data_IF_913634643431
#
_entry.id   IF_913634643431
#
_cell.length_a   1.000
_cell.length_b   1.000
_cell.length_c   1.000
_cell.angle_alpha   90.00
_cell.angle_beta   90.00
_cell.angle_gamma   90.00
#
_symmetry.space_group_name_H-M   'P 1'
#
loop_
_entity.id
_entity.type
_entity.pdbx_description
1 polymer ?
#
# COMPACT_ATOMS: atom_id res chain seq x y z
N UNK A 1 18.82 26.35 51.03
CA UNK A 1 18.65 26.47 49.48
C UNK A 1 19.30 25.19 48.66
N UNK A 2 18.02 24.85 48.68
CA UNK A 2 18.29 22.99 47.80
C UNK A 2 16.70 23.46 46.93
N UNK A 3 17.16 23.88 45.53
CA UNK A 3 15.89 24.26 44.53
C UNK A 3 16.15 24.55 43.14
N UNK A 4 17.49 23.86 42.89
CA UNK A 4 17.72 24.05 41.74
C UNK A 4 18.12 23.03 40.80
N UNK A 5 18.14 21.79 41.57
CA UNK A 5 18.63 20.45 40.34
C UNK A 5 17.19 19.67 39.89
N UNK A 6 16.22 20.49 40.32
CA UNK A 6 15.02 19.58 40.31
C UNK A 6 14.25 19.96 38.68
N UNK A 7 14.63 21.31 38.67
CA UNK A 7 13.75 22.58 37.42
C UNK A 7 14.82 22.14 35.95
N UNK A 8 15.79 21.30 36.22
CA UNK A 8 16.93 20.75 35.06
C UNK A 8 16.78 19.89 34.86
N UNK A 9 16.55 18.86 35.65
CA UNK A 9 16.11 17.40 35.26
C UNK A 9 14.80 17.40 33.86
N UNK A 10 13.62 18.00 35.11
CA UNK A 10 12.23 18.14 34.41
C UNK A 10 12.10 19.41 32.67
N UNK A 11 13.24 19.76 32.24
CA UNK A 11 13.48 20.62 31.64
C UNK A 11 13.74 19.69 30.21
N UNK A 12 15.32 18.78 30.81
CA UNK A 12 15.80 17.78 30.25
C UNK A 12 14.38 16.83 29.80
N UNK A 13 13.89 16.39 30.80
CA UNK A 13 12.83 14.94 30.24
C UNK A 13 11.62 15.31 29.05
N UNK A 14 11.24 16.78 29.33
CA UNK A 14 10.48 17.70 28.55
C UNK A 14 10.81 17.78 27.09
N UNK A 15 11.96 18.27 27.12
CA UNK A 15 12.50 18.22 25.63
C UNK A 15 12.96 16.83 24.89
N UNK A 16 13.34 15.95 25.35
CA UNK A 16 12.83 14.31 24.57
C UNK A 16 11.28 14.19 24.10
N UNK A 17 10.58 14.63 24.47
CA UNK A 17 9.44 14.14 24.55
C UNK A 17 9.11 15.36 23.01
N UNK A 18 9.96 15.68 22.76
CA UNK A 18 9.68 16.97 21.34
C UNK A 18 10.48 16.18 20.26
N UNK A 19 10.83 15.11 20.28
CA UNK A 19 11.73 14.46 18.99
C UNK A 19 11.11 13.24 18.74
N UNK A 20 9.84 12.49 19.25
CA UNK A 20 9.16 11.70 18.90
C UNK A 20 7.78 11.93 17.51
N UNK A 21 7.96 12.93 17.65
CA UNK A 21 6.69 13.48 16.30
C UNK A 21 7.70 13.94 15.05
N UNK A 22 8.55 12.87 14.78
CA UNK A 22 9.77 13.30 13.91
C UNK A 22 9.27 11.47 13.52
N UNK A 23 8.27 11.14 13.02
CA UNK A 23 8.03 9.44 12.57
C UNK A 23 7.92 9.81 11.04
N UNK A 24 8.87 10.25 10.32
CA UNK A 24 9.12 10.32 8.63
C UNK A 24 7.93 10.71 7.82
N UNK A 25 7.98 11.57 7.36
CA UNK A 25 7.38 11.80 5.50
C UNK A 25 7.89 10.38 5.09
N UNK A 26 7.20 9.21 5.20
CA UNK A 26 7.42 8.52 4.15
C UNK A 26 7.93 9.22 3.03
N UNK A 27 9.74 8.94 2.31
CA UNK A 27 9.99 8.93 1.33
C UNK A 27 9.16 8.49 0.55
N UNK A 28 8.06 8.54 -0.19
CA UNK A 28 7.09 7.61 -1.47
C UNK A 28 8.52 8.20 -2.47
N UNK A 29 9.78 8.03 -2.32
CA UNK A 29 10.31 7.34 -3.93
C UNK A 29 8.75 6.75 -4.69
N UNK A 30 8.80 7.64 -5.97
CA UNK A 30 8.18 7.70 -6.93
C UNK A 30 7.46 6.42 -6.76
N UNK A 31 6.36 6.02 -5.92
CA UNK A 31 5.46 5.10 -5.68
C UNK A 31 5.09 4.96 -7.16
N UNK A 32 5.23 4.36 -7.96
CA UNK A 32 4.35 4.00 -9.41
C UNK A 32 3.25 3.01 -8.60
N UNK A 33 2.95 2.40 -7.84
CA UNK A 33 1.85 1.87 -7.53
C UNK A 33 1.12 2.11 -6.36
N UNK A 34 -0.23 1.88 -6.03
CA UNK A 34 -1.13 1.65 -4.71
C UNK A 34 -1.78 1.08 -4.72
N UNK A 35 -2.22 0.47 -3.47
CA UNK A 35 -3.37 -0.23 -2.89
C UNK A 35 -4.46 0.25 -2.22
N UNK A 36 -5.99 0.48 -2.70
CA UNK A 36 -6.55 1.49 -2.03
C UNK A 36 -7.58 0.25 -1.53
N UNK A 37 -8.58 0.68 -1.01
CA UNK A 37 -10.01 0.06 -0.80
C UNK A 37 -11.46 0.02 -1.63
N UNK A 38 -12.13 -1.16 -2.32
CA UNK A 38 -13.39 -0.80 -2.80
C UNK A 38 -14.29 -0.81 -2.55
N UNK A 39 -15.65 -0.17 -3.25
CA UNK A 39 -16.71 -0.45 -2.16
C UNK A 39 -17.34 -1.84 -1.95
N UNK A 40 -16.20 -2.70 -2.74
CA UNK A 40 -16.97 -4.50 -1.94
C UNK A 40 -15.40 -4.54 -1.16
N UNK A 41 -15.42 -5.39 0.13
CA UNK A 41 -14.88 -5.49 1.17
C UNK A 41 -13.74 -6.67 1.01
N UNK A 42 -14.34 -7.63 -0.37
CA UNK A 42 -13.13 -8.26 -0.84
C UNK A 42 -12.71 -8.21 -1.90
N UNK A 43 -12.75 -6.74 -2.53
CA UNK A 43 -12.06 -6.27 -4.05
C UNK A 43 -11.00 -5.31 -3.13
N UNK A 44 -10.05 -5.59 -3.63
CA UNK A 44 -8.37 -3.61 -3.41
C UNK A 44 -8.67 -3.83 -4.54
N UNK A 45 -8.49 -2.37 -5.05
CA UNK A 45 -7.81 -1.57 -6.27
C UNK A 45 -6.40 -1.41 -6.28
N UNK A 46 -5.88 -1.75 -6.97
CA UNK A 46 -4.53 -2.03 -7.23
C UNK A 46 -4.17 -0.79 -8.69
N UNK A 47 -3.63 0.41 -8.31
CA UNK A 47 -3.12 1.04 -9.20
C UNK A 47 -1.56 0.96 -9.51
N UNK A 48 -1.39 1.23 -11.08
CA UNK A 48 -0.29 1.11 -11.88
C UNK A 48 0.22 2.29 -12.79
N UNK A 49 0.99 3.47 -12.41
CA UNK A 49 1.62 4.30 -13.48
C UNK A 49 3.01 4.34 -13.94
N UNK A 50 2.51 4.26 -15.47
CA UNK A 50 3.90 4.11 -16.01
C UNK A 50 4.08 5.24 -17.03
N UNK A 51 4.82 5.34 -17.41
CA UNK A 51 5.91 6.41 -18.16
C UNK A 51 6.08 5.93 -19.84
N UNK A 52 5.64 4.86 -19.76
CA UNK A 52 5.88 4.10 -21.33
C UNK A 52 4.49 3.29 -21.69
N UNK A 53 4.62 2.17 -22.97
CA UNK A 53 3.43 1.50 -23.31
C UNK A 53 3.98 -0.15 -22.33
N UNK A 54 2.87 -0.43 -20.95
CA UNK A 54 3.48 -1.81 -20.70
C UNK A 54 2.51 -2.75 -20.69
N UNK A 55 2.60 -3.90 -20.40
CA UNK A 55 1.68 -5.03 -19.27
C UNK A 55 2.00 -5.24 -18.06
N UNK A 56 0.37 -4.66 -17.73
CA UNK A 56 0.75 -4.63 -15.94
C UNK A 56 0.35 -6.14 -15.56
N UNK A 57 0.77 -7.01 -14.31
CA UNK A 57 0.11 -7.73 -13.96
C UNK A 57 0.27 -7.93 -12.32
N UNK A 58 -0.80 -7.95 -11.34
CA UNK A 58 -0.36 -8.14 -10.02
C UNK A 58 -0.68 -9.41 -9.48
N UNK A 59 -0.18 -9.68 -8.97
CA UNK A 59 0.16 -11.11 -8.04
C UNK A 59 0.23 -10.95 -6.77
N UNK A 60 -0.58 -11.76 -6.17
CA UNK A 60 -1.29 -11.57 -4.95
C UNK A 60 -1.38 -13.00 -3.54
N UNK A 61 -1.62 -12.86 -2.71
CA UNK A 61 -1.41 -14.10 -1.70
C UNK A 61 -1.83 -14.07 -0.38
N UNK A 62 -1.62 -14.66 0.36
CA UNK A 62 -1.74 -14.69 2.00
C UNK A 62 -0.61 -14.77 2.48
N UNK A 63 1.03 -14.34 1.67
CA UNK A 63 1.98 -14.01 2.07
C UNK A 63 2.65 -14.09 0.73
N UNK A 64 4.25 -13.75 1.34
CA UNK A 64 5.41 -12.90 -0.13
C UNK A 64 5.31 -14.07 -1.22
N UNK A 65 4.87 -15.45 -0.70
CA UNK A 65 5.27 -16.34 -2.71
C UNK A 65 3.74 -15.45 -3.33
N UNK A 66 3.22 -14.73 -2.67
CA UNK A 66 1.42 -14.30 -3.64
C UNK A 66 0.69 -15.30 -4.52
N UNK A 67 0.92 -16.72 -5.35
CA UNK A 67 0.41 -17.17 -5.90
C UNK A 67 -0.65 -17.70 -6.74
N UNK A 68 -1.09 -16.53 -6.83
CA UNK A 68 -2.33 -16.19 -7.52
C UNK A 68 -2.29 -14.47 -8.43
N UNK A 69 -2.51 -14.76 -9.71
CA UNK A 69 -2.37 -13.74 -10.42
C UNK A 69 -3.30 -13.12 -11.19
N UNK A 70 -3.34 -11.91 -11.18
CA UNK A 70 -4.64 -10.91 -12.43
C UNK A 70 -4.50 -11.64 -13.89
N UNK A 71 -5.29 -11.24 -14.31
CA UNK A 71 -5.26 -10.81 -15.94
C UNK A 71 -4.46 -9.88 -15.87
N UNK A 72 -3.48 -9.74 -17.18
CA UNK A 72 -2.60 -8.62 -17.22
C UNK A 72 -3.26 -7.40 -18.34
N UNK A 73 -3.01 -6.35 -17.51
CA UNK A 73 -3.45 -4.85 -18.12
C UNK A 73 -2.56 -4.83 -19.20
N UNK A 74 -2.83 -4.14 -20.09
CA UNK A 74 -2.30 -3.40 -21.28
C UNK A 74 -2.62 -1.93 -21.39
N UNK A 75 -1.02 -0.88 -20.78
CA UNK A 75 -1.30 0.24 -21.23
C UNK A 75 -0.52 0.72 -22.69
N UNK A 76 -1.06 1.02 -23.76
CA UNK A 76 -0.92 1.13 -24.73
C UNK A 76 -0.43 2.59 -25.34
N UNK A 77 -0.59 3.39 -24.39
CA UNK A 77 -0.18 4.98 -24.75
C UNK A 77 1.32 5.02 -24.89
N UNK A 78 1.60 5.90 -25.26
CA UNK A 78 3.58 6.02 -25.89
C UNK A 78 3.73 6.62 -24.80
N UNK A 79 3.16 7.86 -24.13
CA UNK A 79 3.56 8.47 -22.86
C UNK A 79 3.58 7.64 -21.37
N UNK A 80 2.80 6.45 -21.80
CA UNK A 80 2.47 5.73 -20.27
C UNK A 80 0.91 6.34 -19.86
N UNK A 81 0.75 5.41 -18.92
CA UNK A 81 -0.87 6.23 -18.16
C UNK A 81 -0.87 4.99 -16.81
N UNK A 82 -2.05 4.79 -16.45
CA UNK A 82 -2.11 4.67 -14.79
C UNK A 82 -3.24 3.20 -15.55
N UNK A 83 -2.95 2.16 -14.92
CA UNK A 83 -3.29 0.71 -14.75
C UNK A 83 -4.38 0.86 -13.43
N UNK A 84 -6.01 0.74 -13.34
CA UNK A 84 -6.40 0.28 -12.60
C UNK A 84 -7.03 -1.29 -12.48
N UNK A 85 -6.21 -2.26 -11.64
CA UNK A 85 -6.49 -3.44 -11.52
C UNK A 85 -7.27 -3.49 -10.31
N UNK A 86 -8.16 -4.88 -10.04
CA UNK A 86 -9.39 -4.72 -9.22
C UNK A 86 -8.76 -6.31 -8.90
N UNK A 87 -8.29 -6.14 -8.10
CA UNK A 87 -8.02 -7.73 -7.17
C UNK A 87 -8.87 -8.46 -6.39
N UNK A 88 -9.97 -9.55 -6.78
CA UNK A 88 -10.90 -9.88 -6.19
C UNK A 88 -10.72 -11.95 -5.63
N UNK A 89 -11.95 -11.95 -5.15
CA UNK A 89 -11.55 -13.72 -4.69
C UNK A 89 -10.46 -13.54 -3.84
N UNK A 90 -10.74 -12.78 -2.65
CA UNK A 90 -10.06 -12.69 -1.62
C UNK A 90 -10.95 -13.11 -0.61
N UNK A 91 -10.39 -13.90 0.71
CA UNK A 91 -11.19 -14.26 1.86
C UNK A 91 -11.62 -12.83 2.04
N UNK A 92 -12.70 -13.16 3.31
CA UNK A 92 -12.61 -12.09 4.34
C UNK A 92 -12.27 -12.08 5.27
N UNK A 93 -12.16 -10.79 5.90
CA UNK A 93 -10.94 -10.83 6.94
C UNK A 93 -9.79 -11.23 7.37
N UNK A 94 -9.49 -11.05 6.33
CA UNK A 94 -7.70 -11.59 6.09
C UNK A 94 -6.74 -11.01 5.33
N UNK A 95 -5.85 -10.75 5.54
CA UNK A 95 -4.41 -10.08 5.39
C UNK A 95 -4.27 -10.79 3.93
N UNK A 96 -3.33 -9.91 2.77
CA UNK A 96 -2.84 -10.74 1.68
C UNK A 96 -1.59 -9.39 0.88
N UNK A 97 -0.61 -9.87 0.72
CA UNK A 97 0.45 -9.70 0.19
C UNK A 97 0.04 -9.56 -1.61
N UNK A 98 1.04 -8.11 -2.05
CA UNK A 98 0.72 -8.09 -3.83
C UNK A 98 1.90 -7.59 -4.10
N UNK A 99 2.12 -7.59 -5.28
CA UNK A 99 2.57 -6.53 -6.21
C UNK A 99 2.56 -6.43 -7.55
N UNK A 100 2.55 -5.07 -8.07
CA UNK A 100 2.53 -5.45 -9.77
C UNK A 100 3.85 -5.93 -10.32
N UNK A 101 3.84 -6.52 -11.38
CA UNK A 101 4.96 -7.13 -12.37
C UNK A 101 4.69 -6.36 -13.59
N UNK A 102 5.67 -5.36 -13.87
CA UNK A 102 5.23 -4.35 -15.14
C UNK A 102 5.91 -4.72 -16.30
N UNK A 103 5.74 -4.99 -17.10
CA UNK A 103 6.61 -5.60 -18.46
C UNK A 103 6.41 -4.87 -19.78
N UNK A 104 7.36 -4.48 -20.15
CA UNK A 104 7.05 -3.41 -21.26
C UNK A 104 9.14 -2.72 -21.45
N UNK A 105 8.67 -1.19 -22.17
CA UNK A 105 9.60 -0.14 -22.41
C UNK A 105 10.97 -0.44 -20.90
N UNK A 106 10.30 -0.12 -20.20
CA UNK A 106 10.94 0.09 -18.51
C UNK A 106 10.04 -1.05 -17.89
N UNK A 107 10.93 -2.08 -17.54
CA UNK A 107 9.88 -3.24 -16.95
C UNK A 107 10.59 -3.07 -15.29
N UNK A 108 9.78 -3.60 -14.48
CA UNK A 108 9.56 -3.54 -13.27
C UNK A 108 8.92 -4.24 -12.42
N UNK A 109 9.18 -4.64 -11.41
CA UNK A 109 8.55 -5.19 -10.05
C UNK A 109 8.16 -4.21 -8.91
N UNK A 110 7.08 -3.94 -8.43
CA UNK A 110 6.83 -3.31 -7.39
C UNK A 110 7.10 -3.72 -6.41
N UNK A 111 7.16 -3.01 -5.18
CA UNK A 111 7.39 -3.61 -3.75
C UNK A 111 6.34 -4.34 -3.32
N UNK A 112 6.29 -5.11 -2.14
CA UNK A 112 5.06 -5.69 -1.34
C UNK A 112 3.71 -4.74 -0.95
N UNK A 113 3.03 -4.60 -1.28
CA UNK A 113 1.91 -4.02 -0.23
C UNK A 113 1.21 -5.12 0.33
N UNK A 114 0.61 -4.53 1.28
CA UNK A 114 -0.60 -5.37 2.44
C UNK A 114 -1.61 -4.88 2.55
N UNK A 115 -2.57 -5.51 2.18
CA UNK A 115 -3.81 -5.07 2.28
C UNK A 115 -4.71 -6.50 3.08
N UNK A 116 -5.84 -5.95 3.96
CA UNK A 116 -6.57 -6.51 4.71
C UNK A 116 -8.04 -6.38 4.39
N UNK A 117 -8.44 -7.41 3.83
CA UNK A 117 -9.66 -7.33 3.68
C UNK A 117 -11.01 -7.26 4.96
N UNK A 118 -12.72 -6.62 4.14
CA UNK A 118 -13.36 -6.47 5.08
C UNK A 118 -14.01 -7.62 5.23
N UNK A 119 -15.06 -7.42 6.38
CA UNK A 119 -15.94 -8.48 6.32
C UNK A 119 -17.12 -8.28 5.49
N UNK A 120 -17.88 -9.43 5.30
CA UNK A 120 -19.14 -9.29 4.45
C UNK A 120 -20.91 -8.89 5.18
N UNK A 121 -21.03 -7.93 5.51
CA UNK A 121 -21.84 -7.65 6.28
C UNK A 121 -22.94 -8.60 5.36
N UNK A 122 -23.94 -9.68 5.66
CA UNK A 122 -24.85 -9.71 4.89
C UNK A 122 -25.95 -9.06 5.08
N UNK A 123 -26.31 -8.46 4.56
CA UNK A 123 -28.15 -7.36 4.40
C UNK A 123 -28.88 -8.36 5.34
N UNK A 124 -29.32 -8.00 6.35
CA UNK A 124 -30.44 -8.58 6.91
C UNK A 124 -32.14 -7.48 6.18
N UNK A 125 -32.22 -8.70 5.49
CA UNK A 125 -33.72 -7.99 5.04
C UNK A 125 -34.59 -7.38 6.41
N UNK A 126 -34.76 -5.97 6.36
CA UNK A 126 -35.74 -5.61 7.59
C UNK A 126 -37.27 -5.81 7.18
#
# INVERSE_FOLDING_TARGET
MAGSRVVRVFFTVLIIAVCAALSACGSSNGQQASVSSTNNPLVAQYSVTTTSPASVQVEFGPDENYGFNTSPQLITDPNGGTANILVAGMKQSSTYHMHAIVTGQSSFTDTDHVFTTGTITAVQPQ
#
